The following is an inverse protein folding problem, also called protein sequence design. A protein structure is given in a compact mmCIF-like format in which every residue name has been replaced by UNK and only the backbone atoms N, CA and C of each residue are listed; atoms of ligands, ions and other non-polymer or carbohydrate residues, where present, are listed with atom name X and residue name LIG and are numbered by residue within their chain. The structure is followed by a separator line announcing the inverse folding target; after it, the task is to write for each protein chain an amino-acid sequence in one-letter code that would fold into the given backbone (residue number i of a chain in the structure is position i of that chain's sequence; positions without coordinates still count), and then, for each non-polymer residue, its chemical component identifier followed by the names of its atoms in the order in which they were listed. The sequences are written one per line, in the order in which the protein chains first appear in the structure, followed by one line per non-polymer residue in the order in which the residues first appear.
data_IF_724937650589
#
_entry.id   IF_724937650589
#
_cell.length_a   1.000
_cell.length_b   1.000
_cell.length_c   1.000
_cell.angle_alpha   90.00
_cell.angle_beta   90.00
_cell.angle_gamma   90.00
#
_symmetry.space_group_name_H-M   'P 1'
#
loop_
_entity.id
_entity.type
_entity.pdbx_description
1 polymer ?
#
# COMPACT_ATOMS: atom_id res chain seq x y z
N UNK A 1 -15.77 -12.23 -26.47
CA UNK A 1 -16.58 -11.26 -25.72
C UNK A 1 -15.76 -10.67 -24.24
N UNK A 2 -16.06 -9.37 -24.40
CA UNK A 2 -14.94 -8.72 -23.02
C UNK A 2 -15.61 -9.21 -21.69
N UNK A 3 -14.81 -9.93 -20.52
CA UNK A 3 -15.24 -10.28 -19.51
C UNK A 3 -14.63 -9.89 -17.89
N UNK A 4 -15.54 -9.33 -16.89
CA UNK A 4 -15.08 -9.15 -15.60
C UNK A 4 -15.46 -10.05 -14.72
N UNK A 5 -14.18 -10.63 -13.79
CA UNK A 5 -14.50 -11.26 -12.52
C UNK A 5 -14.69 -10.78 -11.19
N UNK A 6 -15.85 -10.31 -10.91
CA UNK A 6 -16.48 -9.93 -9.62
C UNK A 6 -16.27 -10.96 -8.31
N UNK A 7 -15.58 -10.17 -7.12
CA UNK A 7 -15.14 -11.01 -6.37
C UNK A 7 -15.13 -9.97 -4.88
N UNK A 8 -15.54 -8.55 -5.45
CA UNK A 8 -15.51 -7.68 -4.22
C UNK A 8 -17.17 -7.44 -3.85
N UNK A 9 -17.07 -7.17 -2.53
CA UNK A 9 -18.64 -6.67 -1.91
C UNK A 9 -19.24 -5.83 -2.59
N UNK A 10 -20.72 -6.19 -3.01
CA UNK A 10 -21.93 -5.36 -3.92
C UNK A 10 -22.12 -4.10 -2.85
N UNK A 11 -21.87 -4.07 -1.57
CA UNK A 11 -22.14 -3.09 -0.87
C UNK A 11 -21.36 -1.67 -0.68
N UNK A 12 -20.36 -1.80 -1.45
CA UNK A 12 -19.30 -0.71 -2.07
C UNK A 12 -19.68 -0.57 -2.97
N UNK A 13 -19.58 0.45 -3.19
CA UNK A 13 -19.31 1.93 -4.43
C UNK A 13 -18.84 1.26 -5.71
N UNK A 14 -17.68 0.79 -5.37
CA UNK A 14 -16.43 0.25 -6.25
C UNK A 14 -17.34 -0.71 -7.17
N UNK A 15 -17.54 -2.26 -6.26
CA UNK A 15 -18.55 -3.35 -7.26
C UNK A 15 -19.51 -2.69 -8.18
N UNK A 16 -20.23 -2.07 -7.55
CA UNK A 16 -21.40 -1.22 -7.70
C UNK A 16 -21.25 -0.50 -9.45
N UNK A 17 -20.34 0.37 -9.44
CA UNK A 17 -19.77 1.15 -10.45
C UNK A 17 -19.56 -0.02 -11.35
N UNK A 18 -18.17 -1.09 -11.23
CA UNK A 18 -18.45 -1.94 -12.23
C UNK A 18 -19.64 -2.93 -12.95
N UNK A 19 -20.03 -2.98 -11.98
CA UNK A 19 -21.67 -4.10 -12.45
C UNK A 19 -22.27 -2.99 -13.70
N UNK A 20 -22.75 -1.78 -12.78
CA UNK A 20 -23.13 -0.43 -13.94
C UNK A 20 -22.48 -0.39 -15.10
N UNK A 21 -21.21 -0.79 -14.80
CA UNK A 21 -20.45 -0.49 -16.45
C UNK A 21 -20.46 -1.77 -17.58
N UNK A 22 -20.71 -3.25 -16.41
CA UNK A 22 -21.03 -4.13 -17.08
C UNK A 22 -22.16 -4.47 -18.12
N UNK A 23 -23.24 -3.82 -17.53
CA UNK A 23 -24.42 -4.02 -17.46
C UNK A 23 -25.15 -3.31 -18.70
N UNK A 24 -24.25 -1.69 -18.54
CA UNK A 24 -24.81 -1.04 -19.81
C UNK A 24 -23.38 -0.90 -20.90
N UNK A 25 -22.64 -1.87 -21.17
CA UNK A 25 -21.40 -2.21 -21.68
C UNK A 25 -21.97 -3.22 -22.21
N UNK A 26 -22.81 -4.46 -21.67
CA UNK A 26 -22.88 -5.44 -22.46
C UNK A 26 -21.95 -6.60 -22.19
N UNK A 27 -21.17 -6.44 -21.27
CA UNK A 27 -20.14 -7.13 -20.54
C UNK A 27 -20.25 -8.17 -19.93
N UNK A 28 -19.54 -9.65 -19.97
CA UNK A 28 -19.91 -10.96 -19.39
C UNK A 28 -19.31 -10.54 -17.95
N UNK A 29 -20.32 -10.46 -16.89
CA UNK A 29 -19.56 -10.62 -15.25
C UNK A 29 -19.74 -12.04 -14.92
N UNK A 30 -18.56 -12.83 -14.12
CA UNK A 30 -19.21 -13.76 -13.30
C UNK A 30 -18.91 -13.35 -11.64
N UNK A 31 -19.14 -14.10 -11.03
CA UNK A 31 -19.22 -13.88 -9.48
C UNK A 31 -18.41 -14.77 -8.64
N UNK A 32 -17.30 -14.78 -8.39
CA UNK A 32 -16.66 -15.56 -7.01
C UNK A 32 -16.85 -14.99 -5.36
N UNK A 33 -17.87 -15.62 -4.74
CA UNK A 33 -18.24 -15.15 -3.65
C UNK A 33 -16.84 -15.10 -2.14
N UNK A 34 -16.06 -16.28 -2.83
CA UNK A 34 -14.92 -16.87 -1.60
C UNK A 34 -13.89 -15.78 -2.12
N UNK A 35 -12.92 -15.38 -1.48
CA UNK A 35 -11.85 -14.58 -0.98
C UNK A 35 -10.72 -15.44 -0.94
N UNK A 36 -10.59 -16.72 -0.99
CA UNK A 36 -9.42 -17.57 -0.70
C UNK A 36 -8.47 -17.43 -1.74
N UNK A 37 -7.33 -18.20 -1.48
CA UNK A 37 -5.98 -18.13 -3.34
C UNK A 37 -6.79 -19.12 -3.71
N UNK A 38 -7.42 -20.49 -3.20
CA UNK A 38 -7.76 -21.34 -4.14
C UNK A 38 -9.02 -21.08 -4.85
N UNK A 39 -9.78 -20.71 -4.41
CA UNK A 39 -11.18 -20.08 -4.94
C UNK A 39 -10.83 -19.38 -6.10
N UNK A 40 -10.22 -18.02 -5.61
CA UNK A 40 -9.86 -17.04 -6.55
C UNK A 40 -8.72 -17.72 -7.95
N UNK A 41 -7.97 -18.41 -7.27
CA UNK A 41 -7.36 -19.17 -8.61
C UNK A 41 -8.46 -20.05 -9.34
N UNK A 42 -9.02 -20.56 -9.09
CA UNK A 42 -9.68 -21.81 -9.70
C UNK A 42 -10.71 -21.08 -10.47
N UNK A 43 -11.43 -19.73 -9.93
CA UNK A 43 -11.94 -18.83 -10.81
C UNK A 43 -11.72 -18.19 -11.99
N UNK A 44 -10.30 -17.39 -11.89
CA UNK A 44 -9.52 -17.22 -12.75
C UNK A 44 -9.01 -17.90 -13.58
N UNK A 45 -8.52 -19.24 -13.38
CA UNK A 45 -8.22 -19.80 -14.00
C UNK A 45 -9.37 -21.12 -15.03
N UNK A 46 -10.77 -21.11 -14.57
CA UNK A 46 -12.01 -21.26 -15.42
C UNK A 46 -12.57 -20.21 -15.81
N UNK A 47 -12.68 -19.38 -15.46
CA UNK A 47 -13.64 -17.78 -16.45
C UNK A 47 -13.12 -17.33 -17.26
N UNK A 48 -11.84 -17.09 -16.88
CA UNK A 48 -10.41 -16.14 -18.10
C UNK A 48 -10.99 -15.05 -18.62
N UNK A 49 -11.10 -14.45 -17.56
CA UNK A 49 -11.21 -12.87 -17.23
C UNK A 49 -10.31 -11.73 -18.38
N UNK A 50 -10.89 -10.83 -19.25
CA UNK A 50 -10.47 -9.82 -20.39
C UNK A 50 -10.09 -8.60 -19.11
N UNK A 51 -10.66 -8.68 -18.25
CA UNK A 51 -10.58 -7.42 -17.47
C UNK A 51 -10.26 -7.90 -15.85
N UNK A 52 -9.58 -7.14 -14.65
CA UNK A 52 -9.65 -7.31 -13.22
C UNK A 52 -9.72 -6.39 -12.83
N UNK A 53 -10.81 -5.70 -11.62
CA UNK A 53 -10.69 -4.93 -11.08
C UNK A 53 -10.78 -5.27 -9.01
N UNK A 54 -9.80 -4.41 -8.53
CA UNK A 54 -9.14 -5.06 -7.56
C UNK A 54 -8.84 -3.94 -6.50
N UNK A 55 -8.44 -4.35 -5.30
CA UNK A 55 -7.91 -3.08 -4.33
C UNK A 55 -6.51 -3.76 -4.48
N UNK A 56 -5.85 -2.53 -3.80
CA UNK A 56 -3.73 -2.89 -4.12
C UNK A 56 -3.53 -4.06 -3.22
N UNK A 57 -4.61 -4.63 -2.07
CA UNK A 57 -3.81 -5.51 -1.36
C UNK A 57 -4.13 -6.78 -2.11
N UNK A 58 -5.15 -7.13 -3.47
CA UNK A 58 -5.36 -8.25 -4.00
C UNK A 58 -3.85 -8.12 -4.75
N UNK A 59 -3.48 -6.91 -5.83
CA UNK A 59 -2.24 -7.12 -6.29
C UNK A 59 -1.10 -8.05 -5.70
N UNK A 60 -1.13 -7.18 -4.44
CA UNK A 60 -0.07 -7.55 -3.73
C UNK A 60 0.34 -8.64 -3.42
N UNK A 61 -0.98 -9.23 -2.94
CA UNK A 61 -1.23 -11.11 -2.31
C UNK A 61 -0.75 -12.22 -3.63
N UNK A 62 -1.38 -11.45 -4.93
CA UNK A 62 -0.96 -12.03 -6.22
C UNK A 62 0.78 -12.07 -6.20
N UNK A 63 1.05 -10.63 -6.39
CA UNK A 63 2.96 -10.63 -6.50
C UNK A 63 3.66 -11.71 -5.42
N UNK A 64 3.19 -11.59 -4.28
CA UNK A 64 3.94 -12.30 -3.08
C UNK A 64 3.90 -13.76 -3.34
N UNK A 65 2.60 -14.31 -4.16
CA UNK A 65 2.17 -16.09 -4.20
C UNK A 65 3.15 -16.14 -5.41
N UNK A 66 3.33 -15.24 -6.74
CA UNK A 66 4.22 -15.38 -7.63
C UNK A 66 5.54 -15.55 -7.11
N UNK A 67 5.86 -14.65 -5.93
CA UNK A 67 7.32 -15.09 -5.94
C UNK A 67 7.95 -16.58 -4.85
N UNK A 68 6.71 -16.41 -3.83
CA UNK A 68 6.38 -17.17 -3.23
C UNK A 68 6.66 -19.11 -3.63
N UNK A 69 5.76 -19.15 -5.40
CA UNK A 69 6.02 -20.43 -5.79
C UNK A 69 6.94 -20.52 -6.61
N UNK A 70 8.03 -19.30 -7.15
CA UNK A 70 8.86 -19.28 -7.51
C UNK A 70 9.97 -19.73 -6.57
N UNK A 71 10.15 -19.94 -5.40
CA UNK A 71 11.50 -19.74 -4.52
C UNK A 71 10.96 -21.16 -4.06
N UNK A 72 9.47 -21.58 -3.88
CA UNK A 72 9.53 -23.32 -3.92
C UNK A 72 9.96 -24.03 -4.89
N UNK A 73 9.97 -23.68 -6.29
CA UNK A 73 10.22 -24.13 -7.45
C UNK A 73 12.01 -23.96 -7.01
N UNK A 74 13.19 -23.66 -6.52
CA UNK A 74 14.32 -22.92 -6.41
C UNK A 74 14.46 -21.83 -8.09
N UNK A 75 13.86 -21.07 -8.25
CA UNK A 75 13.52 -20.22 -9.19
C UNK A 75 13.26 -18.55 -8.43
N UNK A 76 13.66 -18.35 -7.45
CA UNK A 76 13.83 -17.29 -6.36
C UNK A 76 13.88 -15.73 -7.25
N UNK A 77 15.64 -16.57 -7.33
CA UNK A 77 16.58 -15.21 -7.86
C UNK A 77 17.05 -14.99 -9.35
N UNK A 78 15.79 -16.05 -10.13
CA UNK A 78 15.16 -15.32 -11.76
C UNK A 78 13.78 -15.09 -11.49
N UNK A 79 13.35 -14.81 -10.83
CA UNK A 79 11.87 -14.18 -10.65
C UNK A 79 12.30 -13.11 -9.99
N UNK A 80 13.28 -12.62 -9.00
CA UNK A 80 13.87 -11.21 -9.14
C UNK A 80 14.21 -10.90 -10.25
N UNK A 81 15.44 -11.62 -10.66
CA UNK A 81 15.82 -10.63 -12.15
C UNK A 81 14.61 -10.22 -13.24
N UNK A 82 13.87 -11.44 -13.14
CA UNK A 82 12.21 -11.03 -14.50
C UNK A 82 11.63 -10.20 -13.91
N UNK A 83 11.84 -9.90 -12.16
CA UNK A 83 11.04 -8.85 -11.89
C UNK A 83 11.20 -7.53 -12.01
N UNK A 84 12.64 -6.97 -12.09
CA UNK A 84 13.58 -6.11 -12.05
C UNK A 84 13.38 -5.56 -13.34
N UNK A 85 13.88 -6.63 -14.15
CA UNK A 85 13.60 -5.93 -15.59
C UNK A 85 12.14 -5.93 -16.10
N UNK A 86 11.23 -6.37 -15.56
CA UNK A 86 9.70 -5.64 -15.86
C UNK A 86 9.76 -4.69 -15.23
N UNK A 87 9.95 -4.29 -13.96
CA UNK A 87 9.64 -2.63 -13.64
C UNK A 87 10.58 -1.34 -14.76
N UNK A 88 11.95 -1.91 -15.24
CA UNK A 88 12.64 -1.25 -16.01
C UNK A 88 11.92 -1.45 -17.49
N UNK A 89 11.72 -2.21 -17.80
CA UNK A 89 10.94 -1.82 -19.18
C UNK A 89 9.63 -1.01 -18.84
N UNK A 90 8.84 -1.42 -18.53
CA UNK A 90 7.55 -0.80 -18.09
C UNK A 90 8.18 0.82 -17.80
N UNK A 91 8.89 1.34 -16.73
CA UNK A 91 9.43 2.57 -16.65
C UNK A 91 10.18 3.03 -18.50
N UNK A 92 10.73 2.40 -19.39
CA UNK A 92 10.94 2.99 -20.50
C UNK A 92 9.86 3.46 -21.39
N UNK A 93 9.02 1.99 -21.33
CA UNK A 93 7.88 2.36 -21.99
C UNK A 93 6.88 3.35 -21.25
N UNK A 94 6.69 3.82 -20.28
CA UNK A 94 5.81 4.78 -19.55
C UNK A 94 6.60 5.93 -20.17
N UNK A 95 7.80 6.71 -20.10
CA UNK A 95 8.73 7.46 -20.55
C UNK A 95 8.52 7.83 -22.09
N UNK A 96 8.36 6.67 -22.97
CA UNK A 96 8.17 6.61 -24.39
C UNK A 96 6.65 7.81 -24.91
N UNK A 97 5.86 6.67 -24.08
CA UNK A 97 4.37 7.43 -24.35
C UNK A 97 4.13 8.79 -23.58
N UNK A 98 4.75 8.85 -22.52
CA UNK A 98 4.77 10.66 -21.87
C UNK A 98 5.83 11.23 -22.99
N UNK A 99 6.64 10.99 -23.73
CA UNK A 99 6.85 11.73 -24.26
C UNK A 99 8.76 12.45 -23.86
N UNK A 100 8.89 11.74 -22.66
CA UNK A 100 10.29 11.64 -21.80
C UNK A 100 11.21 10.85 -21.97
N UNK A 101 11.31 10.15 -23.51
CA UNK A 101 12.41 9.38 -23.72
C UNK A 101 11.99 8.79 -25.12
N UNK A 102 13.22 8.18 -25.78
CA UNK A 102 12.88 7.32 -26.45
C UNK A 102 12.53 5.47 -26.29
N UNK A 103 12.09 5.44 -25.19
CA UNK A 103 11.52 3.81 -25.09
C UNK A 103 12.56 2.89 -24.26
N UNK A 104 12.32 1.72 -24.61
CA UNK A 104 13.03 0.76 -24.17
C UNK A 104 14.33 0.13 -24.54
N UNK A 105 15.80 0.53 -24.44
CA UNK A 105 16.93 -0.05 -25.28
C UNK A 105 17.03 -1.57 -25.97
N UNK A 106 17.60 -1.80 -27.07
CA UNK A 106 17.99 -2.86 -27.39
C UNK A 106 17.92 -4.11 -26.67
N UNK A 107 19.46 -3.62 -25.29
CA UNK A 107 19.68 -4.91 -24.46
C UNK A 107 18.48 -5.07 -23.41
N UNK A 108 17.51 -3.90 -23.08
CA UNK A 108 16.71 -4.04 -22.21
C UNK A 108 14.99 -4.86 -22.80
N UNK A 109 15.19 -4.84 -24.37
CA UNK A 109 14.24 -5.42 -24.91
C UNK A 109 14.59 -6.79 -25.16
N UNK A 110 16.00 -7.41 -25.28
CA UNK A 110 16.24 -8.48 -25.43
C UNK A 110 16.52 -9.80 -24.00
N UNK A 111 16.26 -8.82 -22.91
CA UNK A 111 16.00 -9.22 -21.66
C UNK A 111 14.60 -9.24 -21.47
N UNK A 112 14.11 -8.47 -21.80
CA UNK A 112 12.64 -8.53 -21.63
C UNK A 112 11.39 -9.44 -22.40
N UNK A 113 12.22 -9.99 -23.98
CA UNK A 113 12.17 -10.92 -24.67
C UNK A 113 12.26 -12.48 -23.99
N UNK A 114 13.74 -12.93 -23.43
CA UNK A 114 13.86 -13.51 -22.30
C UNK A 114 13.03 -14.27 -21.40
N UNK A 115 12.90 -12.86 -20.97
CA UNK A 115 12.10 -13.13 -19.62
C UNK A 115 10.00 -13.54 -19.84
N UNK A 116 9.81 -12.87 -21.19
CA UNK A 116 8.72 -13.31 -22.07
C UNK A 116 8.26 -14.64 -22.13
N UNK A 117 9.20 -15.84 -22.52
CA UNK A 117 8.98 -16.99 -22.64
C UNK A 117 9.08 -18.07 -21.78
N UNK A 118 9.67 -17.42 -20.69
CA UNK A 118 10.49 -18.22 -19.57
C UNK A 118 9.36 -18.60 -17.82
N UNK A 119 9.28 -17.13 -17.87
CA UNK A 119 8.52 -16.05 -16.30
C UNK A 119 7.16 -15.55 -16.97
N UNK A 120 7.26 -14.26 -17.32
CA UNK A 120 5.71 -13.46 -17.69
C UNK A 120 4.80 -14.26 -18.37
N UNK A 121 4.48 -14.94 -19.65
CA UNK A 121 3.38 -15.55 -20.19
C UNK A 121 2.96 -16.95 -19.33
N UNK A 122 4.10 -17.31 -17.98
CA UNK A 122 3.10 -18.47 -17.22
C UNK A 122 2.67 -17.15 -15.87
N UNK A 123 3.21 -16.13 -15.42
CA UNK A 123 2.44 -15.23 -14.78
C UNK A 123 1.13 -14.98 -15.09
N UNK A 124 1.44 -14.44 -16.41
CA UNK A 124 0.13 -14.25 -17.11
C UNK A 124 -1.10 -15.27 -17.08
N UNK A 125 -0.98 -16.63 -17.72
CA UNK A 125 -1.35 -17.71 -17.71
C UNK A 125 -2.27 -17.86 -16.18
N UNK A 126 -1.55 -17.58 -15.16
CA UNK A 126 -1.98 -17.74 -13.50
C UNK A 126 -3.26 -16.61 -13.35
N UNK A 127 -3.01 -15.62 -14.09
CA UNK A 127 -4.32 -14.42 -13.63
C UNK A 127 -5.66 -14.73 -15.18
N UNK A 128 -5.29 -16.41 -15.41
CA UNK A 128 -6.72 -16.55 -16.47
C UNK A 128 -5.80 -16.39 -17.81
N UNK A 129 -5.04 -15.62 -17.98
CA UNK A 129 -4.09 -15.80 -19.60
C UNK A 129 -4.60 -14.81 -20.74
N UNK A 130 -5.74 -14.38 -20.53
CA UNK A 130 -6.52 -13.08 -21.05
C UNK A 130 -6.84 -11.94 -20.71
N UNK A 131 -6.34 -11.57 -19.32
CA UNK A 131 -6.40 -10.79 -18.93
C UNK A 131 -5.09 -9.27 -19.24
N UNK A 132 -5.70 -8.47 -19.73
CA UNK A 132 -4.59 -7.30 -20.14
C UNK A 132 -4.76 -6.03 -19.53
N UNK A 133 -5.55 -5.64 -18.85
CA UNK A 133 -5.57 -4.25 -17.65
C UNK A 133 -6.77 -4.74 -16.75
N UNK A 134 -6.57 -3.81 -15.63
CA UNK A 134 -6.82 -3.89 -14.71
C UNK A 134 -7.01 -2.45 -13.93
N UNK A 135 -7.90 -2.35 -13.12
CA UNK A 135 -8.25 -1.14 -12.19
C UNK A 135 -7.97 -1.23 -10.92
N UNK A 136 -7.32 -0.39 -10.41
CA UNK A 136 -6.81 -0.61 -8.81
C UNK A 136 -7.70 0.57 -8.23
N UNK A 137 -8.22 0.66 -7.21
CA UNK A 137 -9.25 1.54 -6.56
C UNK A 137 -9.85 1.14 -5.43
N UNK A 138 -10.16 2.07 -4.46
CA UNK A 138 -9.89 1.82 -2.80
C UNK A 138 -8.69 2.29 -1.75
N UNK A 139 -7.46 2.20 -2.14
CA UNK A 139 -6.48 2.58 -1.90
C UNK A 139 -5.66 3.02 -3.29
N UNK A 140 -3.77 3.53 -2.72
CA UNK A 140 -3.33 3.93 -3.66
C UNK A 140 -2.45 2.45 -3.92
N UNK A 141 -2.38 2.20 -5.38
CA UNK A 141 -1.49 1.54 -5.68
C UNK A 141 0.46 1.57 -5.73
N UNK A 142 0.69 0.91 -5.75
CA UNK A 142 2.64 0.67 -5.71
C UNK A 142 3.01 0.99 -6.95
N UNK A 143 3.83 2.30 -7.34
CA UNK A 143 4.35 2.56 -8.33
C UNK A 143 5.52 1.71 -8.92
N UNK A 144 6.00 0.53 -7.87
CA UNK A 144 6.76 -0.06 -8.61
C UNK A 144 6.03 -1.61 -8.86
N UNK A 145 4.92 -1.59 -7.87
CA UNK A 145 3.86 -3.04 -7.99
C UNK A 145 3.09 -2.43 -9.59
N UNK A 146 3.03 -1.94 -9.84
CA UNK A 146 2.32 -0.87 -11.19
C UNK A 146 3.47 -1.51 -12.68
N UNK A 147 4.28 -0.68 -12.16
CA UNK A 147 5.51 -0.92 -13.28
C UNK A 147 5.73 -2.39 -13.18
N UNK A 148 5.97 -3.86 -12.49
CA UNK A 148 6.00 -4.99 -12.37
C UNK A 148 4.69 -5.74 -13.49
N UNK A 149 3.58 -4.64 -13.06
CA UNK A 149 2.25 -5.62 -13.85
C UNK A 149 2.02 -5.16 -15.16
N UNK A 150 2.61 -3.91 -15.55
CA UNK A 150 2.94 -3.49 -16.99
C UNK A 150 3.75 -4.23 -17.52
N UNK A 151 5.18 -4.39 -16.93
CA UNK A 151 6.13 -4.71 -17.36
C UNK A 151 6.18 -6.20 -17.96
N UNK A 152 5.19 -7.20 -17.16
CA UNK A 152 4.64 -8.49 -17.37
C UNK A 152 3.64 -8.49 -18.44
N UNK A 153 3.23 -7.02 -19.11
CA UNK A 153 2.08 -7.01 -20.35
C UNK A 153 0.30 -6.98 -19.26
N UNK A 154 0.51 -6.94 -17.87
CA UNK A 154 -0.82 -6.37 -17.50
C UNK A 154 -0.76 -5.04 -17.19
N UNK A 155 -1.75 -4.28 -17.80
CA UNK A 155 -1.86 -2.69 -17.26
C UNK A 155 -2.79 -2.27 -16.66
N UNK A 156 -2.12 -2.50 -15.31
CA UNK A 156 -2.74 -2.17 -13.62
C UNK A 156 -2.38 -0.32 -13.34
N UNK A 157 -4.22 0.16 -13.29
CA UNK A 157 -3.92 1.67 -13.42
C UNK A 157 -5.13 1.56 -12.36
N UNK A 158 -4.22 2.63 -11.49
CA UNK A 158 -5.21 3.72 -10.48
C UNK A 158 -6.32 4.06 -11.04
N UNK A 159 -7.34 4.05 -10.34
CA UNK A 159 -8.24 5.13 -10.03
C UNK A 159 -9.17 5.54 -8.69
N UNK A 160 -8.87 6.85 -8.83
CA UNK A 160 -9.23 7.26 -7.79
C UNK A 160 -10.96 8.09 -7.28
N UNK A 161 -11.51 7.78 -6.69
CA UNK A 161 -13.21 7.67 -6.44
C UNK A 161 -13.56 7.26 -4.88
N UNK A 162 -14.50 8.22 -4.45
CA UNK A 162 -15.05 7.90 -3.04
C UNK A 162 -16.66 7.56 -3.17
N UNK A 163 -17.39 7.40 -2.28
CA UNK A 163 -18.69 6.81 -1.86
C UNK A 163 -19.12 8.40 -2.29
N UNK A 164 -18.72 9.67 -1.76
CA UNK A 164 -19.45 11.00 -1.83
C UNK A 164 -19.23 11.60 -3.07
N UNK A 165 -18.52 10.65 -3.57
CA UNK A 165 -18.18 10.82 -5.55
C UNK A 165 -19.30 10.16 -6.38
N UNK A 166 -20.08 8.76 -5.76
CA UNK A 166 -20.51 7.44 -6.65
C UNK A 166 -19.84 6.61 -7.64
N UNK A 167 -17.95 6.72 -6.77
CA UNK A 167 -17.36 6.16 -7.38
C UNK A 167 -16.27 6.71 -8.33
N UNK A 168 -15.63 6.64 -9.25
CA UNK A 168 -14.52 6.99 -9.90
C UNK A 168 -14.82 8.71 -10.62
N UNK A 169 -13.67 9.50 -9.96
CA UNK A 169 -13.32 10.48 -10.66
C UNK A 169 -12.09 10.87 -11.04
N UNK A 170 -11.56 10.08 -11.51
CA UNK A 170 -10.01 10.33 -11.99
C UNK A 170 -9.70 8.83 -12.62
N UNK A 171 -9.13 9.38 -13.93
CA UNK A 171 -8.42 7.55 -14.34
C UNK A 171 -7.76 8.33 -15.23
N UNK A 172 -6.45 6.93 -15.52
CA UNK A 172 -5.05 7.23 -16.60
C UNK A 172 -6.11 6.94 -18.11
N UNK A 173 -5.42 8.32 -18.60
CA UNK A 173 -5.47 7.98 -20.10
C UNK A 173 -5.05 7.14 -20.71
N UNK A 174 -6.23 6.45 -21.51
CA UNK A 174 -5.96 5.60 -22.27
C UNK A 174 -4.54 6.09 -23.20
N UNK A 175 -3.30 5.48 -23.47
CA UNK A 175 -2.07 5.71 -24.56
C UNK A 175 -1.45 6.57 -23.78
N UNK A 176 -1.75 7.11 -22.53
CA UNK A 176 -1.05 8.37 -21.74
C UNK A 176 -1.02 8.25 -19.94
N UNK A 177 -1.00 6.73 -20.13
CA UNK A 177 -1.31 6.15 -18.75
C UNK A 177 0.32 6.63 -17.96
N UNK A 178 0.10 6.85 -16.39
CA UNK A 178 1.50 7.19 -15.45
C UNK A 178 1.23 6.47 -14.17
N UNK A 179 2.27 5.48 -13.77
CA UNK A 179 2.06 5.16 -12.34
C UNK A 179 2.31 5.84 -11.67
N UNK A 180 1.88 5.43 -10.15
CA UNK A 180 1.92 6.25 -8.90
C UNK A 180 0.97 7.55 -8.95
N UNK A 181 0.54 7.51 -9.89
CA UNK A 181 -0.71 8.37 -10.11
C UNK A 181 -1.91 7.99 -9.63
N UNK A 182 -3.50 8.65 -9.57
CA UNK A 182 -4.53 8.49 -9.81
C UNK A 182 -5.13 8.42 -11.54
N UNK A 183 -4.24 9.32 -12.24
CA UNK A 183 -4.35 9.93 -13.76
C UNK A 183 -5.23 11.09 -13.38
N UNK A 184 -5.79 11.55 -14.54
CA UNK A 184 -6.55 12.75 -14.44
C UNK A 184 -8.20 12.99 -14.70
N UNK A 185 -8.60 13.92 -14.03
CA UNK A 185 -9.99 14.13 -13.82
C UNK A 185 -10.53 13.65 -15.08
N UNK A 186 -11.84 12.75 -14.67
CA UNK A 186 -12.74 12.08 -16.12
C UNK A 186 -13.84 13.45 -16.16
N UNK A 187 -14.16 13.39 -17.42
CA UNK A 187 -15.35 14.44 -18.67
C UNK A 187 -16.27 14.60 -17.30
N UNK A 188 -16.28 16.05 -17.47
CA UNK A 188 -17.28 16.57 -16.35
C UNK A 188 -17.03 17.08 -15.09
N UNK A 189 -16.00 16.43 -14.21
CA UNK A 189 -15.34 16.66 -12.97
C UNK A 189 -14.11 17.57 -12.90
N UNK A 190 -14.72 18.66 -12.42
CA UNK A 190 -13.66 19.85 -11.94
C UNK A 190 -12.76 19.01 -10.70
N UNK A 191 -11.52 19.47 -10.68
CA UNK A 191 -10.78 19.10 -9.76
C UNK A 191 -9.71 20.09 -9.19
N UNK A 192 -9.21 20.30 -8.20
CA UNK A 192 -8.51 21.38 -7.93
C UNK A 192 -7.71 21.01 -5.88
N UNK A 193 -6.81 21.38 -5.97
CA UNK A 193 -5.80 20.90 -4.61
C UNK A 193 -5.76 22.63 -3.88
N UNK A 194 -6.07 22.37 -2.47
CA UNK A 194 -6.15 23.49 -1.61
C UNK A 194 -5.09 23.90 -1.40
N UNK A 195 -4.38 25.02 -0.58
CA UNK A 195 -3.07 25.38 -0.11
C UNK A 195 -2.61 24.35 0.69
N UNK A 196 -3.72 23.87 1.73
CA UNK A 196 -3.48 22.76 2.76
C UNK A 196 -2.96 21.37 2.03
N UNK A 197 -3.27 21.45 0.68
CA UNK A 197 -2.98 20.18 0.08
C UNK A 197 -4.61 19.17 -0.57
N UNK A 198 -5.21 19.59 0.33
CA UNK A 198 -6.78 18.95 0.29
C UNK A 198 -7.23 18.88 -1.19
N UNK A 199 -7.97 17.66 -1.80
CA UNK A 199 -8.51 17.73 -3.21
C UNK A 199 -9.46 17.85 -2.84
N UNK A 200 -10.26 18.51 -4.00
CA UNK A 200 -11.43 19.63 -4.01
C UNK A 200 -12.06 18.62 -5.24
N UNK A 201 -13.80 18.04 -5.47
CA UNK A 201 -14.01 17.93 -6.18
C UNK A 201 -15.24 18.50 -6.46
N UNK A 202 -15.70 19.04 -7.53
CA UNK A 202 -17.13 19.14 -8.50
C UNK A 202 -17.36 18.26 -9.47
N UNK A 203 -18.73 17.82 -9.71
CA UNK A 203 -18.95 17.45 -10.80
C UNK A 203 -20.31 16.60 -10.56
N UNK A 204 -20.91 15.92 -11.50
CA UNK A 204 -22.80 15.50 -12.00
C UNK A 204 -22.50 14.06 -10.66
N UNK A 205 -21.34 13.77 -10.22
CA UNK A 205 -21.35 12.42 -9.28
C UNK A 205 -21.10 12.79 -7.80
N UNK A 206 -21.35 14.19 -7.52
CA UNK A 206 -21.02 14.28 -6.22
C UNK A 206 -22.36 14.52 -5.84
N UNK A 207 -22.30 13.40 -4.85
CA UNK A 207 -23.70 12.93 -3.63
C UNK A 207 -24.28 14.54 -3.26
N UNK A 208 -25.58 14.65 -2.60
CA UNK A 208 -26.53 15.69 -2.22
C UNK A 208 -25.97 15.96 -1.21
N UNK A 209 -25.71 14.91 -0.09
CA UNK A 209 -25.10 14.86 1.70
C UNK A 209 -25.35 13.95 1.81
N UNK A 210 -25.35 13.54 3.47
CA UNK A 210 -25.01 12.36 4.42
C UNK A 210 -26.95 12.59 4.98
N UNK A 211 -27.05 11.04 5.05
CA UNK A 211 -28.82 11.09 5.42
C UNK A 211 -28.72 11.24 6.81
N UNK A 212 -29.49 12.44 7.04
CA UNK A 212 -29.73 12.94 8.52
C UNK A 212 -28.77 13.36 9.27
N UNK A 213 -27.66 14.15 8.37
CA UNK A 213 -26.69 14.73 9.18
C UNK A 213 -25.98 16.15 8.24
N UNK A 214 -27.26 16.80 8.84
CA UNK A 214 -26.80 17.90 8.08
C UNK A 214 -25.42 18.76 8.37
N UNK A 215 -24.79 18.21 9.07
CA UNK A 215 -23.81 19.43 10.27
C UNK A 215 -22.54 18.56 9.46
N UNK A 216 -22.33 17.04 8.88
CA UNK A 216 -21.30 16.67 8.33
C UNK A 216 -21.47 17.18 6.71
N UNK A 217 -22.54 17.26 6.26
CA UNK A 217 -23.09 17.79 4.89
C UNK A 217 -22.61 18.98 4.61
N UNK A 218 -22.45 19.73 5.62
CA UNK A 218 -22.05 21.61 5.31
C UNK A 218 -20.70 21.37 5.27
N UNK A 219 -20.21 20.56 5.98
CA UNK A 219 -18.56 20.41 6.29
C UNK A 219 -18.20 19.88 5.37
N UNK A 220 -18.56 18.68 4.60
CA UNK A 220 -18.07 18.37 3.27
C UNK A 220 -18.43 19.24 2.27
N UNK A 221 -19.31 19.76 1.73
CA UNK A 221 -20.14 20.25 0.33
C UNK A 221 -19.97 21.87 0.79
N UNK A 222 -19.56 22.25 0.10
CA UNK A 222 -19.24 23.84 0.48
C UNK A 222 -19.07 24.57 -1.05
N UNK A 223 -19.53 25.73 -1.55
CA UNK A 223 -19.93 26.05 -3.05
C UNK A 223 -19.92 25.23 -3.96
N UNK A 224 -20.66 23.91 -3.68
CA UNK A 224 -20.36 23.11 -5.15
C UNK A 224 -19.84 22.39 -5.14
N UNK A 225 -18.49 22.74 -4.40
CA UNK A 225 -16.99 21.44 -3.79
C UNK A 225 -17.44 20.74 -2.68
N UNK A 226 -16.84 19.35 -2.66
CA UNK A 226 -16.32 18.39 -2.06
C UNK A 226 -15.20 18.61 -1.25
N UNK A 227 -15.04 19.15 -0.17
CA UNK A 227 -13.48 18.49 0.52
C UNK A 227 -13.72 16.93 0.74
N UNK A 228 -12.60 16.51 0.09
CA UNK A 228 -12.55 14.89 -0.24
C UNK A 228 -11.99 14.28 1.31
N UNK A 229 -11.36 15.07 2.09
CA UNK A 229 -10.16 14.48 3.08
C UNK A 229 -9.03 14.09 2.56
N UNK A 230 -8.96 13.95 1.43
CA UNK A 230 -7.37 13.41 0.75
C UNK A 230 -6.89 14.67 0.59
N UNK A 231 -5.49 14.37 0.52
CA UNK A 231 -4.21 14.98 0.25
C UNK A 231 -3.93 14.47 -0.80
N UNK A 232 -3.14 15.53 -1.94
CA UNK A 232 -2.61 14.65 -3.14
C UNK A 232 -2.07 16.70 -3.95
N UNK A 233 -1.47 16.19 -5.16
CA UNK A 233 -0.69 17.17 -5.52
C UNK A 233 -1.23 16.84 -6.72
N UNK A 234 -1.32 18.03 -7.93
CA UNK A 234 -1.33 17.58 -9.35
C UNK A 234 -0.07 18.26 -9.70
N UNK A 235 0.59 17.56 -11.17
CA UNK A 235 1.40 17.88 -11.69
C UNK A 235 0.97 19.26 -12.91
N UNK A 236 2.21 19.68 -13.42
CA UNK A 236 1.76 20.26 -14.84
C UNK A 236 1.00 19.52 -15.91
N UNK A 237 1.04 18.44 -16.12
CA UNK A 237 -0.09 17.19 -16.98
C UNK A 237 -1.24 17.48 -16.98
N UNK A 238 -1.50 17.59 -15.51
CA UNK A 238 -3.20 17.52 -14.76
C UNK A 238 -3.15 15.85 -14.31
N UNK A 239 -1.97 15.16 -14.25
CA UNK A 239 -1.94 14.11 -13.12
C UNK A 239 -2.27 14.26 -11.67
N UNK A 240 -3.16 13.53 -10.73
CA UNK A 240 -3.21 13.72 -9.71
C UNK A 240 -2.25 12.69 -9.17
N UNK A 241 -1.46 12.98 -7.82
CA UNK A 241 -0.90 11.83 -7.28
C UNK A 241 -1.48 12.33 -5.77
N UNK A 242 -2.10 11.14 -4.84
CA UNK A 242 -3.21 11.12 -3.96
C UNK A 242 -1.52 10.59 -2.66
N UNK A 243 -0.92 11.80 -1.52
CA UNK A 243 -0.26 11.30 -0.83
C UNK A 243 -0.66 11.70 0.21
N UNK A 244 -1.78 11.68 1.15
CA UNK A 244 -2.79 10.94 2.13
C UNK A 244 -4.18 11.38 2.60
N UNK A 245 -4.42 11.12 3.83
CA UNK A 245 -5.62 11.55 4.49
C UNK A 245 -5.10 12.44 5.14
N UNK A 246 -6.31 13.86 5.18
CA UNK A 246 -5.62 14.65 6.44
C UNK A 246 -5.42 14.29 7.31
N UNK A 247 -7.05 13.46 7.97
CA UNK A 247 -7.33 12.94 9.11
C UNK A 247 -5.73 12.31 9.94
N UNK A 248 -5.34 11.45 9.03
CA UNK A 248 -4.62 10.27 8.86
C UNK A 248 -2.39 11.27 9.14
N UNK A 249 -2.74 12.32 9.08
CA UNK A 249 -1.44 13.01 8.95
C UNK A 249 -0.79 12.36 10.53
N UNK A 250 0.23 12.50 10.44
CA UNK A 250 1.38 12.11 11.72
C UNK A 250 1.89 13.59 12.29
N UNK A 251 1.57 14.42 13.25
CA UNK A 251 2.55 15.12 13.90
C UNK A 251 3.22 14.80 15.01
N UNK A 252 4.80 14.82 14.98
CA UNK A 252 5.46 14.38 15.82
C UNK A 252 5.62 15.88 16.64
N UNK A 253 6.39 15.58 18.44
CA UNK A 253 6.57 16.25 19.42
C UNK A 253 7.28 17.45 18.05
N UNK A 254 7.76 17.39 17.48
CA UNK A 254 9.34 18.16 16.55
C UNK A 254 8.67 19.31 15.96
N UNK A 255 6.98 18.76 15.10
CA UNK A 255 6.23 20.15 14.36
C UNK A 255 6.07 19.19 13.40
N UNK A 256 6.96 18.65 12.73
CA UNK A 256 6.83 17.39 11.48
C UNK A 256 5.73 16.62 11.38
N UNK A 257 5.22 17.25 10.16
CA UNK A 257 3.99 16.28 9.31
C UNK A 257 4.08 15.28 8.40
N UNK A 258 4.06 13.98 8.41
CA UNK A 258 4.24 12.96 7.96
C UNK A 258 2.83 12.07 7.62
N UNK A 259 2.99 11.94 6.11
CA UNK A 259 2.09 11.26 5.88
C UNK A 259 2.16 9.65 6.11
N UNK A 260 1.73 8.67 6.66
CA UNK A 260 2.39 7.59 7.08
C UNK A 260 1.75 6.70 5.58
N UNK A 261 0.96 7.27 4.66
CA UNK A 261 0.66 6.01 3.60
C UNK A 261 1.94 5.40 2.90
N UNK A 262 2.48 6.23 2.39
CA UNK A 262 4.13 6.40 1.58
C UNK A 262 4.73 4.93 2.13
N UNK A 263 5.27 5.10 3.30
CA UNK A 263 6.25 4.37 4.55
C UNK A 263 5.25 2.73 4.14
N UNK A 264 3.82 2.85 5.26
CA UNK A 264 2.82 1.73 5.01
C UNK A 264 3.28 0.64 4.30
N UNK A 265 3.17 1.32 2.88
CA UNK A 265 2.67 0.56 1.68
C UNK A 265 4.49 -0.18 1.14
N UNK A 266 5.20 0.96 1.01
CA UNK A 266 6.75 0.55 0.95
C UNK A 266 7.07 -0.24 1.96
N UNK A 267 7.05 -0.61 2.93
CA UNK A 267 6.56 -2.21 3.73
C UNK A 267 5.78 -2.94 3.62
N UNK A 268 4.95 -2.95 3.06
CA UNK A 268 3.80 -4.15 2.94
C UNK A 268 4.43 -5.04 1.41
N UNK A 269 4.98 -4.14 0.37
CA UNK A 269 5.95 -4.88 -0.45
C UNK A 269 6.94 -5.57 0.07
N UNK A 270 7.11 -5.89 1.23
CA UNK A 270 8.07 -7.00 1.95
C UNK A 270 7.39 -8.03 2.08
N UNK A 271 7.71 -9.42 1.42
CA UNK A 271 6.92 -10.54 1.59
C UNK A 271 6.45 -11.06 2.92
N UNK A 272 7.46 -10.93 3.91
CA UNK A 272 7.27 -11.22 5.60
C UNK A 272 6.12 -10.36 6.20
N UNK A 273 5.94 -9.32 5.86
CA UNK A 273 4.96 -8.14 6.54
C UNK A 273 3.45 -8.25 5.82
N UNK A 274 2.80 -8.43 6.34
CA UNK A 274 1.24 -8.54 6.12
C UNK A 274 0.18 -7.53 5.80
N UNK A 275 0.66 -6.58 7.17
CA UNK A 275 -0.38 -5.23 7.53
C UNK A 275 1.28 -4.17 8.18
N UNK A 276 1.31 -2.92 7.88
CA UNK A 276 1.79 -2.26 8.68
C UNK A 276 1.18 -0.64 8.91
N UNK A 277 1.54 -0.57 10.23
CA UNK A 277 0.59 1.33 10.93
C UNK A 277 1.58 1.62 10.99
N UNK A 278 1.79 3.08 10.66
CA UNK A 278 2.92 3.94 10.75
C UNK A 278 2.50 4.77 11.84
N UNK A 279 2.81 5.00 12.79
CA UNK A 279 2.05 5.58 14.48
C UNK A 279 3.57 7.16 14.72
N UNK A 280 3.37 7.75 15.55
CA UNK A 280 4.24 8.73 15.91
C UNK A 280 3.60 10.07 16.35
N UNK A 281 2.06 10.43 15.97
CA UNK A 281 1.37 11.38 16.58
C UNK A 281 2.05 11.79 18.43
N UNK A 282 1.87 12.98 18.26
CA UNK A 282 2.68 13.46 19.30
C UNK A 282 3.81 12.51 20.40
N UNK A 283 4.86 12.00 19.40
CA UNK A 283 5.95 10.95 19.41
C UNK A 283 7.12 11.65 19.27
N UNK A 284 8.50 11.67 20.09
CA UNK A 284 9.55 12.01 19.23
C UNK A 284 10.13 11.84 17.80
N UNK A 285 9.31 10.97 17.28
CA UNK A 285 9.78 10.35 16.30
C UNK A 285 8.60 9.16 15.40
N UNK A 286 8.91 8.57 14.08
CA UNK A 286 7.94 8.13 13.41
C UNK A 286 8.20 6.57 13.85
N UNK A 287 7.17 6.02 14.29
CA UNK A 287 7.24 4.62 14.46
C UNK A 287 6.38 4.16 13.48
N UNK A 288 6.53 2.43 13.88
CA UNK A 288 5.46 1.41 12.87
C UNK A 288 5.00 0.17 13.69
N UNK A 289 3.87 -0.29 13.20
CA UNK A 289 3.47 -1.55 13.95
C UNK A 289 3.51 -2.69 12.67
N UNK A 290 4.10 -3.53 12.75
CA UNK A 290 3.87 -4.87 11.84
C UNK A 290 3.17 -5.74 12.19
N UNK A 291 2.31 -6.59 11.21
CA UNK A 291 2.02 -7.88 11.21
C UNK A 291 2.51 -8.82 10.32
N UNK A 292 3.29 -10.10 10.56
CA UNK A 292 3.60 -10.99 9.84
C UNK A 292 2.37 -11.68 9.11
N UNK A 293 2.84 -12.25 7.71
CA UNK A 293 2.12 -13.12 6.89
C UNK A 293 2.72 -14.48 7.34
N UNK A 294 1.55 -15.16 8.03
CA UNK A 294 1.95 -16.39 8.48
C UNK A 294 2.38 -17.45 7.69
N UNK A 295 2.11 -17.40 6.08
CA UNK A 295 2.44 -17.87 5.08
C UNK A 295 4.20 -17.89 4.30
N UNK A 296 4.08 -16.81 4.30
CA UNK A 296 5.56 -16.09 4.37
C UNK A 296 6.24 -16.59 5.31
N UNK A 297 5.87 -16.29 6.58
CA UNK A 297 6.89 -16.37 7.79
C UNK A 297 7.42 -17.54 7.89
N UNK A 298 6.14 -18.88 7.50
CA UNK A 298 6.52 -20.71 7.76
C UNK A 298 7.35 -20.20 6.26
N UNK A 299 7.34 -20.20 5.53
CA UNK A 299 8.12 -20.59 4.03
C UNK A 299 9.57 -19.74 4.35
N UNK A 300 9.54 -18.69 4.94
CA UNK A 300 11.21 -18.02 5.37
C UNK A 300 11.69 -18.94 6.61
N UNK A 301 10.95 -19.56 7.61
CA UNK A 301 11.41 -20.30 8.79
C UNK A 301 12.05 -21.39 7.84
N UNK A 302 11.34 -21.82 7.00
CA UNK A 302 11.60 -22.90 6.29
C UNK A 302 13.39 -22.60 5.51
N UNK A 303 13.69 -22.06 5.03
CA UNK A 303 14.40 -21.70 4.05
C UNK A 303 15.60 -21.43 5.45
N UNK A 304 15.17 -20.70 6.29
CA UNK A 304 16.46 -20.47 7.40
C UNK A 304 16.78 -21.95 8.07
N UNK A 305 15.83 -22.23 8.41
CA UNK A 305 16.21 -23.88 8.77
C UNK A 305 17.11 -24.51 7.87
N UNK A 306 17.09 -24.47 6.99
CA UNK A 306 18.04 -24.75 5.27
C UNK A 306 19.42 -24.23 5.15
N UNK A 307 19.70 -23.15 6.15
CA UNK A 307 20.23 -22.43 5.43
C UNK A 307 21.73 -22.46 6.69
N UNK A 308 21.34 -22.40 8.06
CA UNK A 308 22.41 -22.10 8.54
C UNK A 308 22.31 -22.39 10.24
N UNK A 309 23.48 -23.04 11.42
CA UNK A 309 23.95 -22.58 12.44
C UNK A 309 22.99 -22.11 13.91
N UNK A 310 23.43 -23.26 14.65
CA UNK A 310 22.25 -23.08 15.56
C UNK A 310 22.57 -21.97 16.46
N UNK A 311 23.44 -20.67 16.23
CA UNK A 311 23.65 -19.42 16.95
C UNK A 311 22.74 -18.24 16.34
N UNK A 312 22.18 -18.38 15.71
CA UNK A 312 21.37 -17.26 15.38
C UNK A 312 19.84 -17.71 15.69
N UNK A 313 19.55 -17.09 17.06
CA UNK A 313 18.42 -17.31 17.32
C UNK A 313 16.97 -17.06 16.27
N UNK A 314 16.20 -17.33 15.61
CA UNK A 314 15.18 -17.31 14.40
C UNK A 314 14.69 -15.79 15.03
N UNK A 315 14.68 -15.48 16.50
CA UNK A 315 14.16 -13.68 16.26
C UNK A 315 15.37 -12.94 16.66
N UNK A 316 16.48 -13.20 16.47
CA UNK A 316 17.49 -12.22 15.59
C UNK A 316 17.27 -12.40 14.52
N UNK A 317 16.97 -13.05 13.32
CA UNK A 317 17.12 -13.21 12.18
C UNK A 317 16.03 -12.64 11.54
N UNK A 318 14.39 -12.62 11.75
CA UNK A 318 13.54 -12.15 11.82
C UNK A 318 13.78 -10.59 12.03
N UNK A 319 14.37 -10.22 13.50
CA UNK A 319 14.21 -8.96 13.59
C UNK A 319 15.20 -8.02 12.27
N UNK A 320 16.37 -8.83 11.89
CA UNK A 320 16.81 -8.21 10.87
C UNK A 320 16.65 -8.05 9.61
N UNK A 321 15.99 -8.86 9.15
CA UNK A 321 14.89 -8.75 8.02
C UNK A 321 14.02 -8.24 8.02
N UNK A 322 13.17 -7.93 8.97
CA UNK A 322 12.31 -6.71 9.10
C UNK A 322 12.62 -5.54 9.33
N UNK A 323 13.93 -5.21 9.75
CA UNK A 323 14.73 -4.07 10.00
C UNK A 323 15.50 -3.49 8.15
N UNK A 324 15.54 -4.55 7.65
CA UNK A 324 16.20 -4.03 5.96
C UNK A 324 14.93 -4.05 5.23
N UNK A 325 13.60 -4.22 5.58
CA UNK A 325 12.06 -4.12 4.95
C UNK A 325 12.31 -2.16 5.64
N UNK A 326 12.03 -2.39 7.21
CA UNK A 326 12.47 -0.68 7.50
C UNK A 326 13.41 -0.15 6.62
N UNK A 327 14.38 0.01 6.26
CA UNK A 327 15.24 0.68 6.07
C UNK A 327 14.83 0.78 4.50
N UNK A 328 15.07 -0.09 3.29
CA UNK A 328 13.93 -0.18 2.42
C UNK A 328 12.58 1.00 2.30
N UNK A 329 12.68 0.77 3.37
CA UNK A 329 10.79 1.89 3.37
C UNK A 329 11.57 3.79 4.17
N UNK A 330 12.73 3.81 4.54
CA UNK A 330 13.27 5.19 5.11
C UNK A 330 13.94 5.62 3.96
N UNK A 331 14.32 4.76 2.79
CA UNK A 331 15.23 5.55 1.90
C UNK A 331 14.27 6.29 1.03
N UNK A 332 13.12 6.12 0.81
CA UNK A 332 11.92 7.27 -0.23
C UNK A 332 11.54 7.93 0.86
N UNK A 333 11.99 8.62 1.98
CA UNK A 333 11.60 9.78 2.86
C UNK A 333 12.95 10.29 3.62
N UNK A 334 12.72 11.76 3.39
CA UNK A 334 13.29 12.77 4.42
C UNK A 334 13.94 11.57 5.78
N UNK A 335 15.01 12.15 6.40
CA UNK A 335 14.96 11.72 7.72
C UNK A 335 14.70 11.92 8.84
N UNK A 336 13.78 13.05 8.40
CA UNK A 336 12.65 13.47 9.67
C UNK A 336 11.57 12.65 9.63
N UNK A 337 11.30 11.98 8.83
CA UNK A 337 10.28 11.44 8.46
C UNK A 337 10.44 9.55 8.60
N UNK A 338 11.44 9.54 8.77
CA UNK A 338 12.02 7.85 8.67
C UNK A 338 11.17 7.40 9.68
N UNK A 339 10.94 6.32 9.95
CA UNK A 339 10.55 5.21 10.85
C UNK A 339 12.00 4.39 12.01
N UNK A 340 11.85 5.15 13.09
CA UNK A 340 13.23 4.90 14.25
C UNK A 340 13.14 3.78 14.78
N UNK A 341 11.80 3.46 15.41
CA UNK A 341 11.38 2.48 15.82
C UNK A 341 10.15 1.38 15.23
N UNK A 342 10.06 0.11 15.76
CA UNK A 342 9.02 -0.76 15.00
C UNK A 342 8.87 -1.74 16.09
N UNK A 343 7.11 -2.19 16.16
CA UNK A 343 6.75 -3.36 16.85
C UNK A 343 6.52 -4.40 15.91
N UNK A 344 6.95 -5.91 15.71
CA UNK A 344 6.62 -6.46 15.49
C UNK A 344 4.96 -7.23 16.11
N UNK A 345 3.56 -7.36 16.12
CA UNK A 345 2.97 -7.60 16.66
C UNK A 345 2.70 -9.46 16.35
N UNK A 346 2.03 -9.81 17.49
CA UNK A 346 1.66 -11.32 17.38
C UNK A 346 0.62 -11.64 16.61
N UNK A 347 -0.48 -10.72 16.74
CA UNK A 347 -1.68 -11.19 15.97
C UNK A 347 -1.97 -10.09 14.82
N UNK A 348 -2.59 -11.05 13.57
CA UNK A 348 -2.59 -9.98 12.53
C UNK A 348 -4.13 -9.05 12.75
N UNK A 349 -4.47 -7.77 11.85
CA UNK A 349 -5.34 -7.29 11.52
C UNK A 349 -6.28 -8.11 11.03
N UNK A 350 -7.71 -8.30 11.29
CA UNK A 350 -8.57 -9.00 10.67
C UNK A 350 -10.12 -8.34 11.24
N UNK A 351 -10.91 -8.38 10.21
CA UNK A 351 -12.68 -8.52 10.22
C UNK A 351 -13.06 -8.50 11.51
N UNK A 352 -12.69 -9.67 11.77
CA UNK A 352 -13.28 -10.49 13.32
C UNK A 352 -12.86 -10.28 14.68
N UNK A 353 -11.43 -9.27 14.54
CA UNK A 353 -11.25 -8.87 15.73
C UNK A 353 -11.28 -7.53 15.49
N UNK A 354 -12.48 -6.62 14.38
CA UNK A 354 -12.65 -5.33 14.72
C UNK A 354 -11.85 -4.58 13.99
N UNK A 355 -10.26 -4.75 13.40
CA UNK A 355 -9.14 -4.05 13.20
C UNK A 355 -9.39 -3.72 11.27
N UNK A 356 -10.19 -4.11 10.91
CA UNK A 356 -10.68 -4.21 9.34
C UNK A 356 -11.94 -3.57 9.10
N UNK A 357 -11.63 -2.71 7.98
CA UNK A 357 -13.20 -2.34 7.53
C UNK A 357 -13.90 -3.59 7.15
N UNK A 358 -14.75 -4.14 6.80
CA UNK A 358 -15.60 -5.48 5.37
C UNK A 358 -14.49 -4.82 4.41
N UNK A 359 -14.01 -3.69 3.69
CA UNK A 359 -13.50 -3.19 2.29
C UNK A 359 -11.69 -4.05 2.71
N UNK A 360 -11.80 -4.35 3.58
CA UNK A 360 -10.14 -4.73 4.35
C UNK A 360 -9.37 -3.57 4.35
N UNK A 361 -9.76 -2.43 4.92
CA UNK A 361 -9.08 -1.03 4.87
C UNK A 361 -9.09 -1.40 6.94
N UNK A 362 -7.93 -0.55 6.73
CA UNK A 362 -7.46 -0.08 8.23
C UNK A 362 -7.92 0.50 8.94
N UNK A 363 -8.82 0.20 10.58
CA UNK A 363 -9.24 0.93 11.73
C UNK A 363 -8.56 1.87 11.81
N UNK A 364 -7.79 2.27 11.27
CA UNK A 364 -6.11 3.27 12.35
C UNK A 364 -6.16 3.35 13.62
N UNK A 365 -7.62 4.06 13.98
CA UNK A 365 -7.73 4.67 15.37
C UNK A 365 -8.02 3.57 16.40
N UNK A 366 -8.90 2.43 15.39
CA UNK A 366 -8.99 1.32 16.86
C UNK A 366 -7.74 0.48 17.45
N UNK A 367 -6.80 0.33 16.21
CA UNK A 367 -5.48 -0.57 16.05
C UNK A 367 -4.36 0.82 16.89
N UNK A 368 -4.54 2.17 16.89
CA UNK A 368 -3.77 2.58 17.59
C UNK A 368 -4.49 2.41 19.36
N UNK A 369 -5.07 2.95 19.86
CA UNK A 369 -5.93 2.31 20.78
C UNK A 369 -5.86 1.25 21.28
N UNK A 370 -6.08 -0.03 20.42
CA UNK A 370 -5.82 -1.48 20.97
C UNK A 370 -4.43 -1.87 21.28
N UNK A 371 -3.05 -1.00 20.70
CA UNK A 371 -2.10 -1.71 21.31
C UNK A 371 -1.17 -0.19 21.51
N UNK A 372 -2.07 0.35 22.58
CA UNK A 372 -1.46 2.01 23.09
C UNK A 372 -0.13 1.12 23.96
N UNK A 373 -0.55 0.26 24.39
CA UNK A 373 1.08 0.09 25.64
C UNK A 373 2.21 -0.75 24.68
N UNK A 374 2.26 -0.84 23.68
CA UNK A 374 3.09 -1.72 22.74
C UNK A 374 3.56 -0.33 21.87
N UNK A 375 2.58 0.66 21.51
CA UNK A 375 3.04 1.77 20.56
C UNK A 375 4.14 2.04 22.32
N UNK A 376 3.69 2.55 23.46
CA UNK A 376 4.18 3.32 24.65
C UNK A 376 5.68 2.36 24.67
N UNK A 377 5.86 1.16 25.02
CA UNK A 377 6.69 0.54 25.20
C UNK A 377 7.85 0.37 24.39
N UNK A 378 7.65 0.98 22.80
CA UNK A 378 8.09 0.86 21.88
C UNK A 378 9.01 2.26 21.92
N UNK A 379 8.22 3.19 22.44
CA UNK A 379 9.11 4.78 22.50
C UNK A 379 10.00 4.55 23.67
N UNK A 380 9.48 3.91 24.87
CA UNK A 380 10.10 3.85 26.15
C UNK A 380 11.12 3.28 26.13
N UNK A 381 11.40 1.96 25.11
CA UNK A 381 12.76 1.40 25.00
C UNK A 381 13.59 2.15 24.17
N UNK A 382 13.51 3.41 24.07
CA UNK A 382 14.02 4.24 22.65
C UNK A 382 14.69 5.08 23.43
N UNK A 383 13.95 5.97 24.68
CA UNK A 383 14.42 6.89 25.70
C UNK A 383 15.58 6.25 26.42
N UNK A 384 16.75 7.16 26.00
CA UNK A 384 18.11 6.75 26.73
C UNK A 384 17.55 6.75 27.94
N UNK A 385 17.39 6.05 28.77
CA UNK A 385 17.32 5.67 29.98
C UNK A 385 17.93 6.85 30.82
N UNK A 386 17.39 7.73 32.24
CA UNK A 386 17.10 8.84 32.27
C UNK A 386 18.55 8.31 32.97
N UNK A 387 19.53 9.48 32.04
CA UNK A 387 20.63 9.35 32.88
C UNK A 387 20.79 9.93 34.28
N UNK A 388 20.56 9.43 35.26
CA UNK A 388 20.68 9.69 36.52
C UNK A 388 22.24 10.25 36.65
N UNK A 389 21.67 11.81 36.62
CA UNK A 389 22.86 12.86 36.65
C UNK A 389 23.51 12.85 37.76
N UNK A 390 25.25 12.14 37.41
CA UNK A 390 26.44 11.84 38.90
C UNK A 390 25.79 12.89 40.16
N UNK A 391 25.01 13.89 40.10
CA UNK A 391 24.92 14.90 40.89
C UNK A 391 24.16 14.00 42.06
N UNK A 392 23.20 13.26 41.42
CA UNK A 392 22.52 12.85 42.67
C UNK A 392 22.66 11.78 43.72
N UNK A 393 24.07 10.95 43.50
CA UNK A 393 24.72 9.57 44.29
C UNK A 393 25.70 10.56 44.67
N UNK A 394 25.93 12.10 44.79
CA UNK A 394 27.11 12.58 45.72
C UNK A 394 26.20 13.33 46.92
N UNK A 395 25.20 13.21 47.06
CA UNK A 395 24.68 13.89 48.28
C UNK A 395 24.13 12.75 49.27
N UNK A 396 24.82 11.59 49.24
CA UNK A 396 24.77 10.79 50.50
C UNK A 396 25.93 10.79 51.06
N UNK A 397 27.36 11.21 50.59
CA UNK A 397 28.45 10.67 51.45
C UNK A 397 29.27 12.01 51.86
N UNK A 398 29.32 12.69 53.02
CA UNK A 398 30.20 13.21 53.83
C UNK A 398 29.78 14.90 54.08
N UNK A 399 28.81 15.00 55.32
CA UNK A 399 29.13 16.08 55.74
C UNK A 399 29.04 15.50 57.69
N UNK A 400 30.43 14.95 58.07
CA UNK A 400 30.48 15.53 59.52
C UNK A 400 29.77 14.73 60.79
N UNK A 401 30.41 13.36 60.93
CA UNK A 401 31.17 13.65 62.54
C UNK A 401 31.10 14.79 63.35
N UNK A 402 30.45 15.53 63.24
CA UNK A 402 30.63 16.44 64.65
C UNK A 402 30.47 15.88 66.09
N UNK A 403 31.90 15.30 66.88
CA UNK A 403 32.36 15.22 67.95
C UNK A 403 32.82 16.62 68.45
N UNK A 404 31.79 17.01 69.42
CA UNK A 404 31.28 18.12 70.15
C UNK A 404 30.25 18.82 69.85
N UNK A 405 29.42 18.56 69.67
CA UNK A 405 28.01 19.57 70.69
C UNK A 405 26.48 18.93 70.99
#
# INVERSE_FOLDING_TARGET
QPSVLAFLPFSHVYGLMIQGVCIRGGLLMAHEPDLSEEALAAALNSFRPTYLYAVPSVFEKIYKNFLRVAQQAGRGALFERAADTARDFALACERQRLGEGPGPGFDLRLQHALYERTVYRRLRAALGGRARRATSGGSTLNRELSLFYEGIGVYVHDGYGLTETCGGITMQPLGREKSGTVGRPLPGVDLRVADDGEILVRGPSVFQGYVNDEAATRAALYGGWLATGDLGRLDADGYLTITGRKKDIIVTTSGKSVAPAALEHRLRMHPLIHQAVVVGDNRPCVGALLTLDPVFLAHWRGVLMAQQDPSAREENALREEIARAVAAANSTVSRSESIRVFRVLSEPFDLANGLLTPSMKLRRDEIVRRYALEIDAMYQARSPGARRTPAEDLLSWDDSDDVFR
#
